data_IF_187985018999
#
_entry.id   IF_187985018999
#
_cell.length_a   1.000
_cell.length_b   1.000
_cell.length_c   1.000
_cell.angle_alpha   90.00
_cell.angle_beta   90.00
_cell.angle_gamma   90.00
#
_symmetry.space_group_name_H-M   'P 1'
#
loop_
_entity.id
_entity.type
_entity.pdbx_description
1 polymer ?
2 non-polymer ?
3 water ?
#
# COMPACT_ATOMS: atom_id res chain seq x y z
N UNK A 95 -14.02 -12.09 -15.44
CA UNK A 95 -12.98 -11.96 -16.51
C UNK A 95 -13.20 -10.72 -17.37
N UNK A 96 -14.42 -10.62 -17.92
CA UNK A 96 -14.83 -9.48 -18.74
C UNK A 96 -14.60 -8.15 -17.99
N UNK A 97 -15.10 -8.08 -16.76
CA UNK A 97 -14.95 -6.88 -15.94
C UNK A 97 -13.48 -6.61 -15.61
N UNK A 98 -12.71 -7.68 -15.38
CA UNK A 98 -11.27 -7.56 -15.13
C UNK A 98 -10.54 -6.99 -16.34
N UNK A 99 -10.91 -7.47 -17.53
CA UNK A 99 -10.34 -6.94 -18.78
C UNK A 99 -10.65 -5.46 -18.93
N UNK A 100 -11.89 -5.09 -18.70
CA UNK A 100 -12.31 -3.70 -18.84
C UNK A 100 -11.52 -2.82 -17.85
N UNK A 102 -8.42 -3.45 -16.49
CA UNK A 102 -7.01 -3.33 -16.87
C UNK A 102 -6.84 -2.34 -18.02
N UNK A 103 -7.76 -2.39 -18.99
CA UNK A 103 -7.70 -1.50 -20.15
C UNK A 103 -8.03 -0.06 -19.79
N UNK A 104 -8.95 0.12 -18.84
CA UNK A 104 -9.32 1.46 -18.40
C UNK A 104 -8.09 2.20 -17.85
N UNK A 105 -7.27 1.49 -17.09
CA UNK A 105 -6.11 2.10 -16.42
C UNK A 105 -4.80 1.90 -17.18
N UNK A 106 -4.79 0.99 -18.15
CA UNK A 106 -3.56 0.66 -18.85
C UNK A 106 -2.55 -0.09 -18.01
N UNK A 107 -3.02 -0.98 -17.13
CA UNK A 107 -2.15 -1.74 -16.20
C UNK A 107 -2.05 -3.22 -16.57
N UNK A 108 -1.23 -3.98 -15.82
CA UNK A 108 -0.94 -5.38 -16.13
C UNK A 108 -2.13 -6.30 -15.90
N UNK A 109 -2.74 -6.13 -14.75
CA UNK A 109 -3.69 -7.09 -14.30
C UNK A 109 -4.60 -6.46 -13.28
N UNK A 110 -5.87 -6.79 -13.36
CA UNK A 110 -6.83 -6.43 -12.34
C UNK A 110 -7.55 -7.71 -11.94
N UNK A 111 -7.63 -7.95 -10.64
CA UNK A 111 -8.41 -9.05 -10.09
C UNK A 111 -9.63 -8.44 -9.40
N UNK A 112 -10.82 -8.84 -9.85
CA UNK A 112 -12.06 -8.33 -9.29
C UNK A 112 -12.74 -9.42 -8.47
N UNK A 113 -12.76 -9.22 -7.15
CA UNK A 113 -13.36 -10.17 -6.23
C UNK A 113 -14.86 -9.94 -6.14
N UNK A 114 -15.61 -11.04 -6.02
CA UNK A 114 -17.06 -10.96 -5.95
C UNK A 114 -17.45 -10.16 -4.72
N UNK A 115 -18.41 -9.25 -4.92
CA UNK A 115 -19.05 -8.58 -3.80
C UNK A 115 -18.63 -7.14 -3.61
N UNK A 116 -18.92 -6.64 -2.41
CA UNK A 116 -18.76 -5.24 -2.04
C UNK A 116 -18.13 -5.16 -0.64
N UNK A 117 -16.85 -4.82 -0.58
CA UNK A 117 -16.11 -4.72 0.68
C UNK A 117 -16.62 -3.61 1.59
N UNK A 118 -17.41 -2.68 1.07
CA UNK A 118 -18.08 -1.69 1.92
C UNK A 118 -19.04 -2.36 2.90
N UNK A 119 -19.75 -3.38 2.42
CA UNK A 119 -20.83 -3.97 3.20
C UNK A 119 -20.59 -5.44 3.59
N UNK A 120 -19.58 -6.08 3.00
CA UNK A 120 -19.29 -7.51 3.24
C UNK A 120 -17.87 -7.72 3.74
N UNK A 121 -17.74 -8.09 5.01
CA UNK A 121 -16.42 -8.29 5.60
C UNK A 121 -15.60 -9.40 4.97
N UNK A 122 -16.25 -10.43 4.43
CA UNK A 122 -15.50 -11.55 3.83
C UNK A 122 -14.65 -11.09 2.64
N UNK A 123 -15.06 -10.03 1.96
CA UNK A 123 -14.31 -9.56 0.78
C UNK A 123 -12.87 -9.20 1.15
N UNK A 124 -12.66 -8.60 2.32
CA UNK A 124 -11.30 -8.25 2.76
C UNK A 124 -10.48 -9.50 3.07
N UNK A 125 -11.12 -10.50 3.66
CA UNK A 125 -10.50 -11.81 3.86
C UNK A 125 -10.13 -12.43 2.51
N UNK A 126 -11.05 -12.35 1.56
CA UNK A 126 -10.79 -12.78 0.19
C UNK A 126 -9.63 -12.03 -0.44
N UNK A 127 -9.49 -10.74 -0.14
CA UNK A 127 -8.30 -9.99 -0.63
C UNK A 127 -7.01 -10.64 -0.13
N UNK A 128 -7.03 -11.14 1.11
CA UNK A 128 -5.89 -11.87 1.68
C UNK A 128 -5.54 -13.11 0.87
N UNK A 129 -6.55 -13.91 0.56
CA UNK A 129 -6.37 -15.09 -0.29
C UNK A 129 -5.77 -14.70 -1.65
N UNK A 130 -6.33 -13.66 -2.25
CA UNK A 130 -5.92 -13.23 -3.59
C UNK A 130 -4.49 -12.72 -3.54
N UNK A 131 -4.17 -11.92 -2.51
CA UNK A 131 -2.79 -11.44 -2.42
C UNK A 131 -1.82 -12.60 -2.24
N UNK A 132 -2.20 -13.57 -1.40
CA UNK A 132 -1.35 -14.75 -1.19
C UNK A 132 -1.07 -15.45 -2.53
N UNK A 133 -2.12 -15.72 -3.28
CA UNK A 133 -1.97 -16.41 -4.57
C UNK A 133 -1.14 -15.59 -5.56
N UNK A 134 -1.35 -14.27 -5.53
CA UNK A 134 -0.66 -13.35 -6.41
C UNK A 134 0.85 -13.30 -6.09
N UNK A 135 1.20 -13.12 -4.82
CA UNK A 135 2.60 -13.13 -4.43
C UNK A 135 3.24 -14.52 -4.58
N UNK A 136 2.48 -15.59 -4.41
CA UNK A 136 3.05 -16.91 -4.61
C UNK A 136 3.49 -17.08 -6.07
N UNK A 137 2.66 -16.58 -6.98
CA UNK A 137 2.98 -16.60 -8.41
C UNK A 137 4.14 -15.67 -8.77
N UNK A 138 4.09 -14.44 -8.24
CA UNK A 138 5.01 -13.37 -8.64
C UNK A 138 6.40 -13.46 -8.01
N UNK A 139 6.47 -13.75 -6.71
CA UNK A 139 7.75 -13.67 -5.99
C UNK A 139 8.67 -14.86 -6.35
N UNK A 140 9.86 -14.55 -6.88
CA UNK A 140 10.82 -15.62 -7.19
C UNK A 140 11.51 -16.23 -5.97
N UNK A 141 12.20 -17.34 -6.20
CA UNK A 141 13.09 -17.88 -5.19
C UNK A 141 14.20 -16.89 -4.88
N UNK A 142 14.84 -17.08 -3.74
CA UNK A 142 15.86 -16.17 -3.27
C UNK A 142 15.34 -15.30 -2.14
N UNK A 143 15.94 -14.13 -1.97
CA UNK A 143 15.60 -13.22 -0.89
C UNK A 143 14.76 -12.06 -1.43
N UNK A 144 13.50 -12.02 -1.05
CA UNK A 144 12.60 -10.93 -1.46
C UNK A 144 12.37 -9.98 -0.30
N UNK A 145 12.27 -8.69 -0.62
CA UNK A 145 11.89 -7.68 0.35
C UNK A 145 10.60 -7.01 -0.13
N UNK A 146 9.56 -7.14 0.68
CA UNK A 146 8.23 -6.62 0.39
C UNK A 146 7.94 -5.43 1.30
N UNK A 147 7.83 -4.25 0.70
CA UNK A 147 7.56 -3.02 1.43
C UNK A 147 6.06 -2.78 1.42
N UNK A 148 5.50 -2.54 2.59
CA UNK A 148 4.05 -2.45 2.72
C UNK A 148 3.60 -1.15 3.40
N UNK A 150 0.19 0.57 5.56
CA UNK A 150 -0.80 0.15 6.54
C UNK A 150 -2.20 0.55 6.14
N UNK A 151 -3.04 0.78 7.15
CA UNK A 151 -4.43 1.14 6.96
C UNK A 151 -5.35 -0.03 7.21
N UNK A 152 -6.65 0.25 7.21
CA UNK A 152 -7.63 -0.76 7.57
C UNK A 152 -7.67 -1.93 6.59
N UNK A 153 -7.66 -1.63 5.29
CA UNK A 153 -7.64 -2.67 4.27
C UNK A 153 -6.44 -3.58 4.43
N UNK A 155 -4.50 -4.06 7.02
CA UNK A 155 -4.52 -4.80 8.29
C UNK A 155 -5.33 -6.09 8.11
N UNK A 157 -6.19 -7.58 5.17
CA UNK A 157 -5.46 -8.41 4.22
C UNK A 157 -4.38 -9.22 4.92
N UNK A 158 -3.56 -8.53 5.71
CA UNK A 158 -2.44 -9.19 6.40
C UNK A 158 -2.92 -10.34 7.28
N UNK A 159 -4.00 -10.11 8.03
CA UNK A 159 -4.53 -11.13 8.95
C UNK A 159 -4.99 -12.39 8.21
N UNK A 160 -5.27 -12.25 6.91
CA UNK A 160 -5.86 -13.32 6.11
C UNK A 160 -4.94 -13.89 5.04
N UNK A 162 -1.86 -16.47 3.58
CA UNK A 162 -1.41 -17.86 3.70
C UNK A 162 0.10 -17.93 3.49
N UNK A 163 0.61 -19.16 3.49
CA UNK A 163 2.03 -19.41 3.46
C UNK A 163 2.69 -18.99 2.15
N UNK A 164 3.83 -18.32 2.25
CA UNK A 164 4.68 -18.02 1.08
C UNK A 164 6.11 -18.50 1.23
N UNK A 165 6.55 -18.76 2.46
CA UNK A 165 7.95 -19.09 2.72
C UNK A 165 8.20 -20.53 2.29
N UNK A 166 9.35 -20.76 1.67
CA UNK A 166 9.79 -22.12 1.31
C UNK A 166 11.27 -22.26 1.61
N UNK A 167 11.81 -23.46 1.36
CA UNK A 167 13.24 -23.70 1.49
C UNK A 167 14.05 -22.69 0.69
N UNK A 168 13.57 -22.41 -0.53
CA UNK A 168 14.28 -21.59 -1.49
C UNK A 168 13.80 -20.13 -1.60
N UNK A 169 12.61 -19.84 -1.10
CA UNK A 169 12.07 -18.47 -1.14
C UNK A 169 11.91 -17.89 0.26
N UNK A 170 12.66 -16.83 0.55
CA UNK A 170 12.64 -16.21 1.85
C UNK A 170 12.18 -14.77 1.71
N UNK A 171 11.02 -14.48 2.31
CA UNK A 171 10.41 -13.15 2.22
C UNK A 171 10.57 -12.34 3.49
N UNK A 172 11.02 -11.10 3.32
CA UNK A 172 11.14 -10.13 4.41
C UNK A 172 10.15 -8.98 4.17
N UNK A 173 9.36 -8.66 5.20
CA UNK A 173 8.38 -7.58 5.12
C UNK A 173 8.87 -6.38 5.92
N UNK A 174 8.79 -5.20 5.30
CA UNK A 174 9.18 -3.96 5.93
C UNK A 174 8.13 -2.92 5.59
N UNK A 175 8.00 -1.91 6.46
CA UNK A 175 7.11 -0.79 6.10
C UNK A 175 7.69 0.02 4.94
N UNK A 176 6.83 0.53 4.06
CA UNK A 176 7.29 1.34 2.92
C UNK A 176 7.63 2.76 3.34
N UNK A 177 6.96 3.20 4.42
CA UNK A 177 7.14 4.53 4.96
C UNK A 177 7.09 4.56 6.47
N UNK A 178 7.84 5.49 7.05
CA UNK A 178 7.69 5.85 8.46
C UNK A 178 7.03 7.21 8.59
N UNK A 179 6.59 7.54 9.79
CA UNK A 179 6.07 8.89 10.07
C UNK A 179 4.76 9.19 9.38
N UNK A 180 3.91 8.17 9.29
CA UNK A 180 2.66 8.30 8.55
C UNK A 180 1.50 8.80 9.43
N UNK A 181 1.55 8.54 10.72
CA UNK A 181 0.56 9.06 11.65
C UNK A 181 -0.62 8.12 11.97
N UNK A 182 -0.52 6.86 11.59
CA UNK A 182 -1.58 5.91 11.92
C UNK A 182 -1.47 5.41 13.38
N UNK A 183 -2.58 4.86 13.87
CA UNK A 183 -2.60 4.15 15.15
C UNK A 183 -1.94 2.78 15.02
N UNK A 184 -1.48 2.24 16.15
CA UNK A 184 -0.75 0.97 16.13
C UNK A 184 -1.47 -0.18 15.42
N UNK A 185 -2.78 -0.26 15.55
CA UNK A 185 -3.52 -1.38 14.96
C UNK A 185 -3.40 -1.44 13.44
N UNK A 186 -3.16 -0.29 12.80
CA UNK A 186 -3.10 -0.25 11.34
C UNK A 186 -1.83 0.39 10.80
N UNK A 187 -0.83 0.60 11.64
CA UNK A 187 0.43 1.16 11.12
C UNK A 187 1.20 0.11 10.30
N UNK A 188 2.01 0.59 9.36
CA UNK A 188 2.73 -0.27 8.43
C UNK A 188 3.62 -1.32 9.15
N UNK A 189 4.27 -0.92 10.24
CA UNK A 189 5.07 -1.86 11.05
C UNK A 189 4.22 -3.06 11.46
N UNK A 190 3.01 -2.77 11.92
CA UNK A 190 2.10 -3.81 12.40
C UNK A 190 1.69 -4.74 11.27
N UNK A 191 1.36 -4.17 10.11
CA UNK A 191 0.99 -4.97 8.94
C UNK A 191 2.19 -5.87 8.57
N UNK A 192 3.40 -5.32 8.60
CA UNK A 192 4.60 -6.11 8.25
C UNK A 192 4.76 -7.33 9.14
N UNK A 193 4.53 -7.13 10.44
CA UNK A 193 4.71 -8.20 11.42
C UNK A 193 3.68 -9.29 11.22
N UNK A 194 2.44 -8.87 11.00
CA UNK A 194 1.36 -9.82 10.77
C UNK A 194 1.59 -10.60 9.47
N UNK A 196 4.36 -11.19 8.00
CA UNK A 196 5.49 -12.11 8.20
C UNK A 196 5.01 -13.37 8.89
N UNK A 197 4.25 -13.18 9.97
CA UNK A 197 3.72 -14.31 10.74
C UNK A 197 2.86 -15.22 9.89
N UNK A 198 1.89 -14.64 9.19
CA UNK A 198 0.92 -15.44 8.46
C UNK A 198 1.52 -16.17 7.25
N UNK A 199 2.56 -15.59 6.65
CA UNK A 199 3.18 -16.15 5.45
C UNK A 199 4.38 -17.06 5.73
N UNK A 200 4.83 -17.10 6.98
CA UNK A 200 6.03 -17.86 7.35
C UNK A 200 7.34 -17.12 7.13
N UNK A 201 7.25 -15.82 6.82
CA UNK A 201 8.45 -15.02 6.56
C UNK A 201 8.93 -14.29 7.79
N UNK A 202 9.65 -13.20 7.53
CA UNK A 202 10.23 -12.38 8.56
C UNK A 202 9.91 -10.91 8.32
N UNK A 203 10.12 -10.09 9.34
CA UNK A 203 9.91 -8.66 9.22
C UNK A 203 11.02 -7.89 9.88
N UNK A 204 11.16 -6.65 9.46
CA UNK A 204 11.98 -5.68 10.14
C UNK A 204 11.19 -4.39 10.29
N UNK A 205 10.91 -4.00 11.53
CA UNK A 205 10.18 -2.78 11.80
C UNK A 205 11.13 -1.60 11.63
N UNK A 206 10.57 -0.47 11.20
CA UNK A 206 11.30 0.77 11.13
C UNK A 206 10.92 1.52 12.39
N UNK A 207 11.90 1.72 13.28
CA UNK A 207 11.59 2.20 14.62
C UNK A 207 11.58 3.72 14.62
N UNK A 208 10.62 4.25 13.86
CA UNK A 208 10.37 5.67 13.74
C UNK A 208 8.95 5.87 14.23
N UNK A 209 8.73 6.74 15.23
CA UNK A 209 7.34 6.97 15.65
C UNK A 209 6.44 7.45 14.50
N UNK A 210 5.15 7.10 14.56
CA UNK A 210 4.21 7.49 13.51
C UNK A 210 3.96 8.99 13.48
N UNK A 211 4.10 9.62 14.65
CA UNK A 211 4.18 11.07 14.76
C UNK A 211 5.51 11.38 15.46
N UNK A 212 6.31 12.28 14.87
CA UNK A 212 7.66 12.55 15.39
C UNK A 212 8.14 13.97 15.15
N UNK A 213 9.19 14.34 15.88
CA UNK A 213 9.78 15.67 15.83
C UNK A 213 11.06 15.71 15.00
N UNK A 214 11.48 16.93 14.63
CA UNK A 214 12.71 17.15 13.86
C UNK A 214 13.93 16.60 14.58
N UNK A 215 13.93 16.78 15.90
CA UNK A 215 15.00 16.28 16.77
C UNK A 215 15.10 14.76 16.66
N UNK A 216 13.95 14.10 16.79
CA UNK A 216 13.88 12.63 16.74
C UNK A 216 14.34 12.12 15.36
N UNK A 217 13.89 12.80 14.32
CA UNK A 217 14.25 12.46 12.95
C UNK A 217 15.75 12.48 12.64
N UNK A 218 16.42 13.60 12.93
CA UNK A 218 17.87 13.72 12.73
C UNK A 218 18.66 12.68 13.47
N UNK A 219 18.21 12.40 14.70
CA UNK A 219 18.90 11.47 15.57
C UNK A 219 18.80 10.06 15.01
N UNK A 220 17.58 9.68 14.65
CA UNK A 220 17.32 8.33 14.12
C UNK A 220 18.03 8.07 12.79
N UNK A 221 18.20 9.10 11.98
CA UNK A 221 18.91 8.93 10.71
C UNK A 221 20.39 8.59 10.83
N UNK A 222 21.00 8.93 11.96
CA UNK A 222 22.39 8.58 12.22
C UNK A 222 22.52 7.22 12.88
N UNK A 223 21.40 6.58 13.21
CA UNK A 223 21.43 5.26 13.83
C UNK A 223 21.68 4.20 12.77
N UNK A 224 22.76 3.40 12.92
CA UNK A 224 22.98 2.31 11.97
C UNK A 224 21.79 1.37 11.81
N UNK A 225 21.06 1.13 12.90
CA UNK A 225 19.89 0.24 12.86
C UNK A 225 18.76 0.80 12.00
N UNK A 226 18.52 2.10 12.14
CA UNK A 226 17.50 2.78 11.33
C UNK A 226 17.92 2.81 9.86
N UNK A 227 19.18 3.15 9.62
CA UNK A 227 19.74 3.21 8.27
C UNK A 227 19.62 1.87 7.57
N UNK A 228 19.86 0.80 8.33
CA UNK A 228 19.82 -0.55 7.82
C UNK A 228 18.43 -0.86 7.28
N UNK A 229 17.41 -0.48 8.04
CA UNK A 229 16.03 -0.72 7.59
C UNK A 229 15.66 0.18 6.41
N UNK A 230 16.06 1.44 6.42
CA UNK A 230 15.82 2.34 5.29
C UNK A 230 16.48 1.80 4.01
N UNK A 231 17.66 1.20 4.17
CA UNK A 231 18.34 0.60 3.03
C UNK A 231 17.58 -0.63 2.51
N UNK A 232 17.12 -1.48 3.42
CA UNK A 232 16.30 -2.64 3.05
C UNK A 232 15.09 -2.18 2.25
N UNK A 233 14.42 -1.14 2.75
CA UNK A 233 13.24 -0.59 2.06
C UNK A 233 13.61 -0.11 0.67
N UNK A 234 14.74 0.59 0.54
CA UNK A 234 15.18 1.10 -0.77
C UNK A 234 15.43 -0.01 -1.80
N UNK A 235 15.73 -1.23 -1.34
CA UNK A 235 15.99 -2.35 -2.24
C UNK A 235 14.82 -3.30 -2.37
N UNK A 236 13.63 -2.89 -1.92
CA UNK A 236 12.46 -3.75 -2.03
C UNK A 236 12.22 -4.12 -3.50
N UNK A 237 11.90 -5.38 -3.75
CA UNK A 237 11.48 -5.81 -5.10
C UNK A 237 9.96 -6.00 -5.22
N UNK A 238 9.23 -5.76 -4.14
CA UNK A 238 7.79 -5.82 -4.13
C UNK A 238 7.23 -4.73 -3.20
N UNK A 239 6.11 -4.12 -3.63
CA UNK A 239 5.39 -3.16 -2.79
C UNK A 239 3.92 -3.51 -2.81
N UNK A 240 3.30 -3.50 -1.65
CA UNK A 240 1.85 -3.74 -1.53
C UNK A 240 1.25 -2.59 -0.71
N UNK A 241 0.15 -2.04 -1.22
CA UNK A 241 -0.47 -0.89 -0.59
C UNK A 241 -1.95 -0.83 -0.91
N UNK A 242 -2.69 -0.05 -0.11
CA UNK A 242 -4.04 0.35 -0.48
C UNK A 242 -4.01 1.77 -1.02
N UNK A 243 -5.18 2.29 -1.31
CA UNK A 243 -5.40 3.65 -1.77
C UNK A 243 -6.41 4.24 -0.82
N UNK A 244 -6.07 5.37 -0.23
CA UNK A 244 -6.93 6.02 0.76
C UNK A 244 -7.79 7.10 0.16
N UNK A 245 -8.93 7.33 0.80
CA UNK A 245 -9.77 8.48 0.51
C UNK A 245 -9.12 9.66 1.27
N UNK A 246 -8.71 10.69 0.52
CA UNK A 246 -7.75 11.68 0.99
C UNK A 246 -8.11 12.38 2.31
N UNK A 247 -9.28 13.00 2.36
CA UNK A 247 -9.63 13.76 3.57
C UNK A 247 -9.83 12.85 4.78
N UNK A 248 -10.41 11.68 4.55
CA UNK A 248 -10.55 10.66 5.58
C UNK A 248 -9.18 10.26 6.15
N UNK A 250 -6.41 12.11 6.06
CA UNK A 250 -5.86 13.26 6.76
C UNK A 250 -6.41 13.39 8.19
N UNK A 251 -7.71 13.15 8.35
CA UNK A 251 -8.32 13.20 9.67
C UNK A 251 -7.87 12.03 10.54
N UNK A 252 -7.88 10.83 9.99
CA UNK A 252 -7.53 9.64 10.77
C UNK A 252 -6.09 9.73 11.30
N UNK A 253 -5.20 10.20 10.44
CA UNK A 253 -3.78 10.36 10.74
C UNK A 253 -3.45 11.61 11.57
N UNK A 254 -4.49 12.35 11.95
CA UNK A 254 -4.33 13.54 12.80
C UNK A 254 -3.34 14.54 12.21
N UNK A 256 -2.13 18.14 10.70
CA UNK A 256 -2.30 19.48 11.28
C UNK A 256 -3.51 20.20 10.68
N UNK A 257 -4.05 21.16 11.42
CA UNK A 257 -5.18 21.95 10.93
C UNK A 257 -4.86 22.62 9.60
N UNK A 258 -3.67 23.22 9.51
CA UNK A 258 -3.27 23.87 8.27
C UNK A 258 -3.25 22.88 7.10
N UNK A 259 -2.76 21.67 7.32
CA UNK A 259 -2.70 20.67 6.25
C UNK A 259 -4.08 20.22 5.81
N UNK A 261 -6.90 21.92 5.99
CA UNK A 261 -7.52 23.00 5.23
C UNK A 261 -6.92 23.08 3.82
N UNK A 263 -5.53 20.63 2.11
CA UNK A 263 -5.98 19.48 1.31
C UNK A 263 -7.39 19.65 0.75
N UNK A 264 -8.27 20.22 1.55
CA UNK A 264 -9.63 20.54 1.11
C UNK A 264 -9.63 21.50 -0.07
N UNK A 265 -8.86 22.57 0.04
CA UNK A 265 -8.89 23.59 -0.99
C UNK A 265 -8.15 23.17 -2.25
N UNK A 266 -7.21 22.22 -2.14
CA UNK A 266 -6.56 21.65 -3.34
C UNK A 266 -7.33 20.44 -3.89
N UNK A 267 -8.52 20.19 -3.34
CA UNK A 267 -9.44 19.16 -3.82
C UNK A 267 -8.79 17.78 -3.90
N UNK A 268 -8.08 17.43 -2.84
CA UNK A 268 -7.44 16.13 -2.72
C UNK A 268 -8.50 15.04 -2.70
N UNK A 269 -8.26 13.99 -3.48
CA UNK A 269 -9.22 12.89 -3.64
C UNK A 269 -8.65 11.57 -3.14
N UNK A 270 -7.40 11.28 -3.50
CA UNK A 270 -6.75 10.02 -3.13
C UNK A 270 -5.47 10.26 -2.34
N UNK A 271 -5.11 9.27 -1.54
CA UNK A 271 -3.82 9.22 -0.87
C UNK A 271 -3.15 7.89 -1.17
N UNK A 272 -1.83 7.92 -1.27
CA UNK A 272 -1.04 6.69 -1.26
C UNK A 272 0.42 7.03 -0.93
N UNK A 273 1.01 6.26 -0.03
CA UNK A 273 2.43 6.44 0.37
C UNK A 273 2.74 7.82 0.96
N UNK A 274 1.73 8.54 1.44
CA UNK A 274 1.94 9.88 1.96
C UNK A 274 1.95 10.97 0.90
N UNK A 275 1.46 10.61 -0.29
CA UNK A 275 1.18 11.58 -1.35
C UNK A 275 -0.32 11.73 -1.51
N UNK A 276 -0.77 12.95 -1.79
CA UNK A 276 -2.19 13.22 -2.01
C UNK A 276 -2.44 13.66 -3.45
N UNK A 277 -3.48 13.10 -4.06
CA UNK A 277 -3.74 13.28 -5.49
C UNK A 277 -5.13 13.88 -5.74
N UNK A 278 -5.22 14.85 -6.65
CA UNK A 278 -6.52 15.35 -7.06
C UNK A 278 -7.09 14.45 -8.17
N UNK A 279 -8.29 14.76 -8.65
CA UNK A 279 -8.97 13.87 -9.60
C UNK A 279 -8.24 13.76 -10.95
N UNK A 280 -7.45 14.79 -11.28
CA UNK A 280 -6.59 14.74 -12.46
C UNK A 280 -5.35 13.86 -12.28
N UNK A 281 -5.17 13.29 -11.09
CA UNK A 281 -4.00 12.47 -10.79
C UNK A 281 -2.78 13.27 -10.40
N UNK A 282 -2.93 14.58 -10.25
CA UNK A 282 -1.83 15.44 -9.85
C UNK A 282 -1.55 15.30 -8.35
N UNK A 283 -0.27 15.24 -7.98
CA UNK A 283 0.14 15.31 -6.59
C UNK A 283 -0.05 16.75 -6.11
N UNK A 284 -1.00 16.94 -5.20
CA UNK A 284 -1.29 18.28 -4.63
C UNK A 284 -0.57 18.54 -3.31
N UNK A 285 -0.11 17.47 -2.66
CA UNK A 285 0.65 17.57 -1.42
C UNK A 285 1.37 16.26 -1.09
N UNK A 286 2.50 16.37 -0.39
CA UNK A 286 3.18 15.20 0.16
C UNK A 286 3.73 15.50 1.55
N UNK A 287 3.66 14.50 2.44
CA UNK A 287 4.21 14.63 3.78
C UNK A 287 5.72 14.41 3.73
N UNK A 288 6.45 14.83 4.78
CA UNK A 288 7.89 14.57 4.76
C UNK A 288 8.21 13.07 4.61
N UNK A 289 9.16 12.76 3.74
CA UNK A 289 9.40 11.38 3.33
C UNK A 289 10.37 10.67 4.25
N UNK A 290 9.97 9.50 4.72
CA UNK A 290 10.85 8.58 5.42
C UNK A 290 10.61 7.22 4.78
N UNK A 291 11.45 6.86 3.82
CA UNK A 291 11.28 5.60 3.09
C UNK A 291 11.03 5.80 1.60
N UNK A 292 10.14 5.01 1.03
CA UNK A 292 10.00 4.93 -0.42
C UNK A 292 9.68 6.24 -1.12
N UNK A 293 10.35 6.51 -2.23
CA UNK A 293 9.97 7.59 -3.14
C UNK A 293 8.98 7.11 -4.21
N UNK A 294 7.94 7.90 -4.45
CA UNK A 294 6.95 7.57 -5.48
C UNK A 294 7.63 7.26 -6.82
N UNK A 295 8.60 8.09 -7.21
CA UNK A 295 9.28 7.93 -8.49
C UNK A 295 9.94 6.55 -8.64
N UNK A 296 10.35 5.96 -7.53
CA UNK A 296 11.08 4.69 -7.57
C UNK A 296 10.17 3.48 -7.66
N UNK A 297 8.86 3.68 -7.48
CA UNK A 297 7.92 2.56 -7.68
C UNK A 297 8.02 1.98 -9.07
N UNK A 298 8.29 2.85 -10.05
CA UNK A 298 8.37 2.48 -11.48
C UNK A 298 9.35 1.34 -11.75
N UNK A 299 10.42 1.28 -10.95
CA UNK A 299 11.46 0.27 -11.15
C UNK A 299 11.25 -1.01 -10.33
N UNK A 300 10.22 -1.06 -9.49
CA UNK A 300 9.98 -2.24 -8.65
C UNK A 300 9.15 -3.23 -9.45
N UNK A 301 9.62 -4.48 -9.61
CA UNK A 301 8.91 -5.42 -10.50
C UNK A 301 7.50 -5.76 -10.06
N UNK A 302 7.28 -5.90 -8.76
CA UNK A 302 6.01 -6.46 -8.26
C UNK A 302 5.31 -5.41 -7.41
N UNK A 303 4.29 -4.78 -7.99
CA UNK A 303 3.59 -3.68 -7.35
C UNK A 303 2.13 -4.08 -7.30
N UNK A 304 1.55 -4.12 -6.10
CA UNK A 304 0.19 -4.57 -5.94
C UNK A 304 -0.57 -3.54 -5.13
N UNK A 305 -1.61 -2.98 -5.74
CA UNK A 305 -2.54 -2.07 -5.08
C UNK A 305 -3.81 -2.88 -4.70
N UNK A 306 -4.28 -2.70 -3.48
CA UNK A 306 -5.46 -3.42 -3.01
C UNK A 306 -6.45 -2.38 -2.48
N UNK A 307 -7.59 -2.26 -3.15
CA UNK A 307 -8.57 -1.24 -2.76
C UNK A 307 -9.91 -1.61 -3.34
N UNK A 308 -10.92 -1.58 -2.48
CA UNK A 308 -12.25 -1.99 -2.90
C UNK A 308 -13.33 -1.11 -2.29
N UNK A 309 -14.56 -1.39 -2.71
CA UNK A 309 -15.73 -0.68 -2.24
C UNK A 309 -16.14 0.41 -3.22
N UNK A 310 -17.43 0.58 -3.44
CA UNK A 310 -17.92 1.69 -4.23
C UNK A 310 -17.39 3.03 -3.67
N UNK A 311 -17.21 3.09 -2.36
CA UNK A 311 -16.78 4.34 -1.71
C UNK A 311 -15.38 4.77 -2.14
N UNK A 312 -14.59 3.84 -2.66
CA UNK A 312 -13.21 4.12 -3.08
C UNK A 312 -13.03 4.33 -4.58
N UNK A 313 -14.12 4.28 -5.35
CA UNK A 313 -14.02 4.39 -6.79
C UNK A 313 -13.29 5.67 -7.22
N UNK A 314 -13.64 6.80 -6.61
CA UNK A 314 -13.02 8.07 -6.96
C UNK A 314 -11.53 8.10 -6.62
N UNK A 315 -11.20 7.60 -5.42
CA UNK A 315 -9.80 7.58 -4.97
C UNK A 315 -8.97 6.66 -5.86
N UNK A 316 -9.52 5.50 -6.18
CA UNK A 316 -8.85 4.54 -7.07
C UNK A 316 -8.55 5.18 -8.43
N UNK A 317 -9.54 5.81 -9.02
CA UNK A 317 -9.35 6.50 -10.31
C UNK A 317 -8.23 7.55 -10.24
N UNK A 318 -8.21 8.32 -9.16
CA UNK A 318 -7.27 9.44 -9.06
C UNK A 318 -5.84 8.95 -8.88
N UNK A 319 -5.65 7.94 -8.05
CA UNK A 319 -4.30 7.41 -7.83
C UNK A 319 -3.85 6.60 -9.05
N UNK A 321 -4.26 6.74 -12.10
CA UNK A 321 -3.90 7.51 -13.30
C UNK A 321 -2.42 7.49 -13.61
N UNK A 322 -1.61 7.67 -12.56
CA UNK A 322 -0.15 7.70 -12.67
C UNK A 322 0.57 6.52 -11.99
N UNK A 323 -0.17 5.47 -11.62
CA UNK A 323 0.44 4.26 -11.04
C UNK A 323 1.35 3.59 -12.07
N UNK A 324 2.39 2.85 -11.60
CA UNK A 324 3.27 2.16 -12.54
C UNK A 324 2.47 1.19 -13.38
N UNK A 325 2.80 1.08 -14.65
CA UNK A 325 1.99 0.27 -15.55
C UNK A 325 2.01 -1.21 -15.22
N UNK A 326 3.03 -1.65 -14.48
CA UNK A 326 3.12 -3.05 -14.06
C UNK A 326 2.22 -3.38 -12.86
N UNK A 327 1.54 -2.38 -12.31
CA UNK A 327 0.69 -2.55 -11.12
C UNK A 327 -0.37 -3.65 -11.35
N UNK A 328 -0.55 -4.50 -10.34
CA UNK A 328 -1.70 -5.40 -10.26
C UNK A 328 -2.69 -4.71 -9.31
N UNK A 329 -3.93 -4.56 -9.74
CA UNK A 329 -4.96 -3.98 -8.87
C UNK A 329 -5.89 -5.08 -8.40
N UNK A 330 -5.92 -5.31 -7.09
CA UNK A 330 -6.89 -6.22 -6.47
C UNK A 330 -8.02 -5.35 -5.94
N UNK A 331 -9.24 -5.62 -6.42
CA UNK A 331 -10.38 -4.80 -6.08
C UNK A 331 -11.63 -5.68 -6.02
N UNK A 332 -12.78 -5.04 -5.90
CA UNK A 332 -14.03 -5.80 -5.88
C UNK A 332 -15.03 -5.31 -6.91
N UNK A 333 -16.11 -6.06 -7.03
CA UNK A 333 -17.15 -5.74 -8.00
C UNK A 333 -17.74 -4.37 -7.74
N UNK A 334 -17.91 -4.02 -6.47
CA UNK A 334 -18.56 -2.76 -6.15
C UNK A 334 -17.73 -1.59 -6.67
N UNK A 335 -16.42 -1.65 -6.48
CA UNK A 335 -15.54 -0.60 -6.99
C UNK A 335 -15.51 -0.58 -8.52
N UNK A 336 -15.32 -1.75 -9.11
CA UNK A 336 -15.24 -1.87 -10.56
C UNK A 336 -16.51 -1.41 -11.26
N UNK A 337 -17.67 -1.88 -10.81
CA UNK A 337 -18.94 -1.45 -11.41
C UNK A 337 -19.09 0.08 -11.39
N UNK A 338 -18.67 0.70 -10.29
CA UNK A 338 -18.78 2.15 -10.15
C UNK A 338 -17.83 2.87 -11.10
N UNK A 339 -16.59 2.41 -11.15
CA UNK A 339 -15.59 3.01 -12.02
C UNK A 339 -15.98 2.90 -13.49
N UNK A 340 -16.56 1.76 -13.88
CA UNK A 340 -16.87 1.46 -15.29
C UNK A 340 -18.26 1.86 -15.76
N UNK A 341 -19.04 2.52 -14.90
CA UNK A 341 -20.40 2.89 -15.30
C UNK A 341 -20.39 4.00 -16.36
#
# INVERSE_FOLDING_TARGET
>A
XLKEFKXIEAVAPDXLDVLQERFQILRNIYWXQPIGRRSLSETXGITERVLRTETDVLKQLNLIEPSKSGXTLTERGLEVYQGLELVXNQLLGXHQIEKEXTQYFGIQRCIVVAGDSDIQKKVLSDFGDVLTNTLNLLLPNGENTIAVXGGTTXAXVAENXGSLETEKRHNLFVPARGGIGEAVSVQANSISAVXANKTGGNYRALYVPEQLSRETYNSLLQEPSIQEVLTLISHANCVVHSIGRALHXAARRKXSDDEXVXLKQKNAVAESFGYFFDEEGKVVYKIPRIGLQLKNLQEIPYVVAIAGGKTKAKAIRAYXKNAPKQTWLITDEAAANEILKGVTL
#
